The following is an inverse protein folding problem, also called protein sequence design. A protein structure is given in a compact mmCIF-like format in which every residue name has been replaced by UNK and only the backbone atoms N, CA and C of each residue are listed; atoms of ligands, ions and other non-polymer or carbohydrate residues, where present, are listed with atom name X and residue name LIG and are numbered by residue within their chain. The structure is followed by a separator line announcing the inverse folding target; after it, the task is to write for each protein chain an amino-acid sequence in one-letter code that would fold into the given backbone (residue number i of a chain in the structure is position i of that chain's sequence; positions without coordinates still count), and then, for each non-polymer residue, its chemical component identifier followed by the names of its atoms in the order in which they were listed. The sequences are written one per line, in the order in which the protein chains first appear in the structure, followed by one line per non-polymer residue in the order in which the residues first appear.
data_IF_815051986536
#
_entry.id   IF_815051986536
#
_cell.length_a   1.000
_cell.length_b   1.000
_cell.length_c   1.000
_cell.angle_alpha   90.00
_cell.angle_beta   90.00
_cell.angle_gamma   90.00
#
_symmetry.space_group_name_H-M   'P 1'
#
loop_
_entity.id
_entity.type
_entity.pdbx_description
1 polymer ?
#
# COMPACT_ATOMS: atom_id res chain seq x y z
N UNK A 1 -0.47 20.07 -15.45
CA UNK A 1 -2.05 20.57 -15.62
C UNK A 1 -3.18 20.51 -14.98
N UNK A 2 -3.79 20.98 -14.10
CA UNK A 2 -4.32 20.85 -12.99
C UNK A 2 -5.56 21.65 -13.91
N UNK A 3 -7.02 20.83 -13.32
CA UNK A 3 -7.97 21.21 -13.75
C UNK A 3 -9.24 21.55 -12.36
N UNK A 4 -10.16 22.82 -12.09
CA UNK A 4 -10.79 23.07 -11.66
C UNK A 4 -12.29 22.50 -12.15
N UNK A 5 -12.98 21.72 -10.93
CA UNK A 5 -14.21 20.50 -11.20
C UNK A 5 -15.19 21.21 -10.04
N UNK A 6 -16.74 21.60 -10.31
CA UNK A 6 -17.96 21.73 -9.26
C UNK A 6 -18.35 20.13 -9.07
N UNK A 7 -18.75 19.87 -7.66
CA UNK A 7 -19.44 18.94 -7.10
C UNK A 7 -20.81 18.84 -7.85
N UNK A 8 -21.45 18.28 -8.23
CA UNK A 8 -22.95 18.08 -8.32
C UNK A 8 -23.69 18.38 -6.92
N UNK A 9 -25.25 18.23 -7.34
CA UNK A 9 -26.32 18.41 -6.11
C UNK A 9 -25.98 16.71 -5.33
N UNK A 10 -25.83 15.84 -5.87
CA UNK A 10 -25.91 14.77 -5.39
C UNK A 10 -24.02 14.38 -4.84
N UNK A 11 -23.32 14.68 -4.75
CA UNK A 11 -21.98 15.17 -3.76
C UNK A 11 -20.88 14.16 -5.06
N UNK A 12 -21.52 14.36 -6.50
CA UNK A 12 -19.95 13.66 -7.12
C UNK A 12 -19.28 14.75 -8.15
N UNK A 13 -18.30 14.20 -8.17
CA UNK A 13 -17.19 15.06 -8.73
C UNK A 13 -17.08 14.61 -10.08
N UNK A 14 -17.29 14.89 -11.44
CA UNK A 14 -16.79 14.67 -12.53
C UNK A 14 -15.52 15.24 -13.06
N UNK A 15 -14.70 13.75 -12.99
CA UNK A 15 -13.36 13.81 -13.43
C UNK A 15 -12.99 14.36 -15.02
N UNK A 16 -12.04 14.94 -15.57
CA UNK A 16 -12.14 15.07 -16.87
C UNK A 16 -11.63 13.66 -17.41
N UNK A 17 -11.85 13.70 -18.66
CA UNK A 17 -11.37 12.53 -19.81
C UNK A 17 -10.27 12.21 -19.81
N UNK A 18 -10.47 10.74 -19.94
CA UNK A 18 -8.96 9.93 -20.15
C UNK A 18 -8.25 9.56 -18.90
N UNK A 19 -8.81 10.48 -17.41
CA UNK A 19 -8.11 9.77 -16.39
C UNK A 19 -8.68 8.61 -15.73
N UNK A 20 -10.17 8.55 -15.58
CA UNK A 20 -10.82 7.13 -15.52
C UNK A 20 -11.73 6.40 -16.28
N UNK A 21 -12.14 5.54 -16.42
CA UNK A 21 -12.81 4.75 -17.52
C UNK A 21 -14.37 4.15 -16.42
N UNK A 22 -14.93 4.38 -17.43
CA UNK A 22 -16.32 3.15 -16.50
C UNK A 22 -16.00 1.96 -16.15
N UNK A 23 -16.45 1.40 -14.85
CA UNK A 23 -16.14 0.43 -14.29
C UNK A 23 -14.37 -0.03 -13.07
N UNK A 24 -13.63 1.19 -13.50
CA UNK A 24 -12.53 1.49 -12.59
C UNK A 24 -12.59 1.29 -11.16
N UNK A 25 -11.89 0.80 -10.65
CA UNK A 25 -12.14 0.60 -9.49
C UNK A 25 -10.87 1.91 -8.42
N UNK A 26 -11.55 2.61 -8.06
CA UNK A 26 -10.60 3.77 -7.25
C UNK A 26 -10.24 3.57 -5.71
N UNK A 27 -9.40 3.54 -5.44
CA UNK A 27 -9.15 4.05 -4.01
C UNK A 27 -9.56 5.18 -3.56
N UNK A 28 -9.96 5.97 -2.56
CA UNK A 28 -10.40 7.01 -1.78
C UNK A 28 -9.69 7.38 -0.70
N UNK A 29 -9.07 8.17 -0.32
CA UNK A 29 -8.23 8.35 0.72
C UNK A 29 -8.52 10.14 1.12
N UNK A 30 -9.19 10.10 2.32
CA UNK A 30 -9.39 11.63 2.58
C UNK A 30 -7.81 11.76 3.56
N UNK A 31 -7.21 12.87 3.24
CA UNK A 31 -5.99 13.47 3.57
C UNK A 31 -6.37 15.02 4.44
N UNK A 32 -7.01 15.55 4.87
CA UNK A 32 -7.43 16.78 5.23
C UNK A 32 -7.82 17.57 4.57
N UNK A 33 -7.69 18.55 4.11
CA UNK A 33 -7.46 19.52 3.16
C UNK A 33 -7.48 18.94 1.47
N UNK A 34 -7.08 17.32 1.42
CA UNK A 34 -6.96 16.67 -0.18
C UNK A 34 -7.92 15.27 -0.12
N UNK A 35 -7.93 14.78 -0.94
CA UNK A 35 -8.52 14.05 -1.19
C UNK A 35 -7.13 13.33 -2.22
N UNK A 36 -6.84 12.10 -1.92
CA UNK A 36 -6.26 11.05 -2.78
C UNK A 36 -6.57 9.75 -3.33
N UNK A 37 -7.29 10.02 -5.06
CA UNK A 37 -7.61 9.02 -5.81
C UNK A 37 -6.54 7.94 -6.11
N UNK A 38 -6.71 6.67 -5.98
CA UNK A 38 -5.68 5.74 -6.69
C UNK A 38 -6.27 4.77 -7.44
N UNK A 39 -6.26 4.21 -8.18
CA UNK A 39 -6.55 3.25 -9.48
C UNK A 39 -6.32 2.16 -8.99
N UNK A 40 -7.17 1.05 -8.65
CA UNK A 40 -6.59 0.00 -8.26
C UNK A 40 -7.21 -0.75 -9.69
N UNK A 41 -5.81 -1.18 -10.11
CA UNK A 41 -5.65 -2.29 -11.19
C UNK A 41 -6.75 -3.69 -11.39
N UNK A 42 -7.43 -4.12 -12.10
CA UNK A 42 -8.58 -5.20 -12.33
C UNK A 42 -7.92 -6.53 -11.85
N UNK A 43 -6.67 -6.56 -11.62
CA UNK A 43 -5.49 -7.78 -11.14
C UNK A 43 -4.52 -7.24 -10.49
N UNK A 44 -4.78 -6.76 -9.04
CA UNK A 44 -3.83 -5.93 -8.25
C UNK A 44 -2.43 -7.41 -7.93
N UNK A 45 -2.86 -8.23 -7.95
CA UNK A 45 -1.61 -9.64 -7.31
C UNK A 45 -0.68 -9.27 -8.40
N UNK A 46 -1.35 -10.03 -9.55
CA UNK A 46 -0.52 -10.41 -11.41
C UNK A 46 0.36 -8.99 -11.45
N UNK A 47 -0.06 -7.70 -11.15
CA UNK A 47 0.49 -6.41 -11.29
C UNK A 47 1.57 -6.60 -10.58
N UNK A 48 1.22 -6.05 -9.58
CA UNK A 48 2.42 -5.89 -8.41
C UNK A 48 3.34 -7.41 -7.79
N UNK A 49 3.03 -8.25 -8.47
CA UNK A 49 4.02 -9.71 -8.60
C UNK A 49 5.53 -9.02 -9.10
N UNK A 50 5.56 -8.01 -10.47
CA UNK A 50 6.69 -7.65 -10.93
C UNK A 50 7.34 -6.42 -9.89
N UNK A 51 6.87 -5.78 -8.96
CA UNK A 51 7.36 -4.61 -8.28
C UNK A 51 8.27 -4.71 -7.31
N UNK A 52 8.33 -6.11 -7.18
CA UNK A 52 9.79 -6.57 -5.89
C UNK A 52 10.50 -7.50 -7.23
N UNK A 53 11.37 -6.98 -7.46
CA UNK A 53 12.21 -7.78 -8.41
C UNK A 53 13.29 -8.70 -7.43
N UNK A 54 12.64 -10.05 -7.36
CA UNK A 54 13.49 -11.18 -6.91
C UNK A 54 13.05 -12.33 -7.70
N UNK A 55 14.27 -13.25 -7.57
CA UNK A 55 14.21 -14.67 -8.22
C UNK A 55 13.38 -15.82 -7.20
N UNK A 56 12.94 -15.34 -5.78
CA UNK A 56 12.67 -16.18 -4.70
C UNK A 56 10.92 -16.08 -5.54
N UNK A 57 10.59 -17.59 -4.63
CA UNK A 57 8.93 -17.29 -4.54
C UNK A 57 8.05 -17.21 -3.45
N UNK A 58 6.68 -17.12 -3.07
CA UNK A 58 6.54 -16.13 -2.17
C UNK A 58 6.52 -17.04 -0.63
N UNK A 59 6.81 -18.65 -0.98
CA UNK A 59 7.09 -19.11 0.03
C UNK A 59 8.48 -18.81 0.76
N UNK A 60 9.30 -18.88 -0.23
CA UNK A 60 10.74 -18.56 0.05
C UNK A 60 10.77 -16.79 0.99
N UNK A 61 9.96 -16.06 0.58
CA UNK A 61 9.56 -14.72 0.61
C UNK A 61 9.31 -14.66 2.37
N UNK A 62 8.27 -15.36 2.28
CA UNK A 62 7.46 -15.88 3.97
C UNK A 62 8.25 -16.56 4.64
N UNK A 63 9.35 -17.47 4.03
CA UNK A 63 10.22 -17.70 5.07
C UNK A 63 11.24 -16.83 5.50
N UNK A 64 12.04 -16.20 4.62
CA UNK A 64 12.86 -15.36 4.89
C UNK A 64 12.53 -13.95 5.99
N UNK A 65 11.46 -14.01 5.70
CA UNK A 65 10.44 -13.07 6.48
C UNK A 65 10.40 -13.21 8.45
N UNK A 66 10.06 -14.65 7.89
CA UNK A 66 9.63 -14.79 9.42
C UNK A 66 11.30 -15.66 10.08
N UNK A 67 12.17 -15.83 9.66
CA UNK A 67 13.20 -16.03 10.24
C UNK A 67 14.00 -15.05 10.70
N UNK A 68 13.89 -14.00 9.93
CA UNK A 68 14.24 -12.19 10.02
C UNK A 68 13.70 -11.60 11.42
N UNK A 69 12.10 -12.18 11.61
CA UNK A 69 11.50 -12.06 12.65
C UNK A 69 11.71 -12.29 13.99
N UNK A 70 12.58 -13.62 13.66
CA UNK A 70 12.78 -14.10 14.97
C UNK A 70 13.86 -13.96 15.57
N UNK A 71 14.77 -14.08 14.60
CA UNK A 71 15.98 -12.79 15.21
C UNK A 71 16.27 -11.44 15.53
N UNK A 72 15.54 -10.94 15.34
CA UNK A 72 14.71 -9.82 15.65
C UNK A 72 14.42 -9.71 17.03
N UNK A 73 13.59 -10.59 17.10
CA UNK A 73 12.57 -10.92 18.30
C UNK A 73 13.63 -11.32 19.80
N UNK A 74 14.46 -12.14 19.19
CA UNK A 74 15.78 -12.69 20.24
C UNK A 74 16.65 -11.59 20.61
N UNK A 75 17.19 -10.78 19.25
CA UNK A 75 17.94 -9.30 19.79
C UNK A 75 17.30 -8.59 20.64
N UNK A 76 16.36 -8.54 20.66
CA UNK A 76 15.56 -7.14 21.69
C UNK A 76 15.44 -7.88 22.79
N UNK A 77 15.32 -9.21 22.93
CA UNK A 77 15.42 -9.90 24.38
C UNK A 77 16.46 -10.18 25.08
N UNK A 78 17.46 -10.31 24.80
CA UNK A 78 19.33 -10.20 24.63
C UNK A 78 19.24 -8.66 25.02
N UNK A 79 18.79 -7.56 24.30
CA UNK A 79 19.25 -6.18 24.78
C UNK A 79 18.07 -6.20 25.84
N UNK A 80 16.89 -6.37 26.23
CA UNK A 80 16.47 -6.27 27.67
C UNK A 80 17.20 -6.93 28.83
N UNK A 81 17.39 -7.81 28.50
CA UNK A 81 18.52 -8.81 29.58
C UNK A 81 19.59 -7.97 30.05
N UNK A 82 20.07 -7.31 28.95
CA UNK A 82 21.49 -6.47 29.21
C UNK A 82 21.16 -5.13 29.85
N UNK A 83 19.67 -4.90 29.77
CA UNK A 83 19.68 -3.71 29.94
C UNK A 83 18.87 -3.07 31.56
N UNK A 84 18.92 -4.47 31.73
CA UNK A 84 17.44 -4.52 33.45
C UNK A 84 18.03 -5.86 33.82
N UNK A 85 19.33 -6.15 34.06
CA UNK A 85 19.93 -6.64 35.31
C UNK A 85 20.46 -5.61 36.72
N UNK A 86 18.97 -5.18 37.03
CA UNK A 86 18.61 -5.21 38.65
C UNK A 86 17.19 -4.57 38.61
#
# INVERSE_FOLDING_TARGET
MAYVVKADDRGRIKLPKDIVSPGDRILVIPAGRRIVLIKIPPKPVEISSSWLKTEKDKKELRALAESRAIEEAEMKLRRRDLAGGD
#
